data_IF_747601146734
#
_entry.id   IF_747601146734
#
_cell.length_a   1.000
_cell.length_b   1.000
_cell.length_c   1.000
_cell.angle_alpha   90.00
_cell.angle_beta   90.00
_cell.angle_gamma   90.00
#
_symmetry.space_group_name_H-M   'P 1'
#
loop_
_entity.id
_entity.type
_entity.pdbx_description
1 polymer ?
#
# COMPACT_ATOMS: atom_id res chain seq x y z
N UNK A 1 2.78 13.85 -8.44
CA UNK A 1 2.07 12.52 -8.50
C UNK A 1 3.36 11.79 -8.30
N UNK A 2 3.27 10.69 -8.40
CA UNK A 2 4.16 9.48 -7.96
C UNK A 2 4.60 8.84 -9.96
N UNK A 3 6.23 8.74 -9.93
CA UNK A 3 6.06 7.90 -11.26
C UNK A 3 6.57 6.64 -11.08
N UNK A 4 6.68 5.73 -12.35
CA UNK A 4 7.78 4.68 -12.09
C UNK A 4 9.11 5.13 -11.63
N UNK A 5 10.02 5.79 -12.68
CA UNK A 5 11.02 6.22 -12.09
C UNK A 5 11.80 6.59 -11.01
N UNK A 6 10.47 7.45 -10.08
CA UNK A 6 10.58 7.40 -8.96
C UNK A 6 11.05 6.32 -7.92
N UNK A 7 10.38 5.25 -7.81
CA UNK A 7 10.88 3.97 -7.48
C UNK A 7 11.47 3.06 -7.83
N UNK A 8 12.44 3.02 -8.94
CA UNK A 8 13.09 2.06 -9.34
C UNK A 8 14.11 2.83 -10.40
N UNK A 9 15.58 2.38 -10.10
CA UNK A 9 17.02 2.60 -10.97
C UNK A 9 17.06 1.16 -11.63
N UNK A 10 16.85 1.82 -13.26
CA UNK A 10 17.11 1.12 -14.85
C UNK A 10 18.42 1.52 -15.50
N UNK A 11 19.04 0.43 -14.86
CA UNK A 11 20.61 0.57 -15.89
C UNK A 11 20.27 -0.49 -17.36
N UNK A 12 20.67 0.21 -18.20
CA UNK A 12 20.83 0.19 -19.63
C UNK A 12 21.98 -0.40 -20.19
N UNK A 13 22.27 -1.49 -20.66
CA UNK A 13 23.68 -1.67 -21.52
C UNK A 13 24.03 -0.75 -22.70
N UNK A 14 24.89 -1.18 -23.50
CA UNK A 14 25.59 -0.56 -24.74
C UNK A 14 24.60 -0.47 -25.75
N UNK A 15 23.61 -1.51 -25.70
CA UNK A 15 22.92 -1.93 -26.85
C UNK A 15 21.43 -1.35 -26.68
N UNK A 16 21.72 -0.97 -25.42
CA UNK A 16 19.85 -0.22 -25.18
C UNK A 16 19.12 -1.00 -24.07
N UNK A 17 19.53 -1.84 -24.28
CA UNK A 17 18.80 -2.97 -23.14
C UNK A 17 19.00 -2.83 -21.65
N UNK A 18 17.72 -3.50 -21.24
CA UNK A 18 17.80 -3.05 -19.78
C UNK A 18 18.85 -4.70 -19.30
N UNK A 19 19.50 -4.03 -18.81
CA UNK A 19 20.70 -4.85 -18.03
C UNK A 19 20.20 -5.50 -16.46
N UNK A 20 19.83 -4.15 -15.89
CA UNK A 20 19.57 -4.84 -14.25
C UNK A 20 18.16 -3.26 -14.04
N UNK A 21 17.15 -3.63 -13.35
CA UNK A 21 16.29 -3.32 -12.76
C UNK A 21 16.39 -3.39 -10.98
N UNK A 22 16.28 -2.28 -10.33
CA UNK A 22 16.54 -2.45 -9.30
C UNK A 22 15.67 -1.44 -8.73
N UNK A 23 14.52 -1.77 -7.39
CA UNK A 23 14.04 -0.91 -6.62
C UNK A 23 14.80 0.29 -5.77
N UNK A 24 14.39 1.49 -5.88
CA UNK A 24 15.08 2.49 -5.68
C UNK A 24 14.71 2.22 -3.55
N UNK A 25 15.53 1.85 -2.75
CA UNK A 25 14.87 0.77 -1.63
C UNK A 25 15.35 2.57 -0.86
N UNK A 26 15.93 3.54 -0.84
CA UNK A 26 15.87 4.58 -0.03
C UNK A 26 14.79 5.32 -0.52
N UNK A 27 14.56 5.96 -1.34
CA UNK A 27 13.38 6.55 -2.12
C UNK A 27 12.21 5.72 -1.54
N UNK A 28 12.32 4.75 -1.47
CA UNK A 28 10.69 3.78 -1.11
C UNK A 28 10.93 3.63 0.21
N UNK A 29 11.61 3.52 0.66
CA UNK A 29 11.43 3.97 2.37
C UNK A 29 11.33 5.40 2.97
N UNK A 30 11.92 6.29 2.34
CA UNK A 30 11.45 7.69 2.64
C UNK A 30 9.91 8.24 2.43
N UNK A 31 9.27 7.32 0.90
CA UNK A 31 7.61 7.37 0.51
C UNK A 31 7.62 6.74 1.66
N UNK A 32 7.64 5.56 2.27
CA UNK A 32 6.79 4.71 3.14
C UNK A 32 6.52 5.92 4.32
N UNK A 33 8.06 6.21 5.40
CA UNK A 33 7.80 7.14 6.20
C UNK A 33 6.84 8.36 6.16
N UNK A 34 6.94 9.17 5.07
CA UNK A 34 5.91 10.19 4.54
C UNK A 34 4.20 10.05 4.76
N UNK A 35 4.13 8.50 4.10
CA UNK A 35 2.93 7.99 3.88
C UNK A 35 2.64 7.69 5.37
N UNK A 36 2.95 6.81 6.06
CA UNK A 36 2.86 6.68 7.65
C UNK A 36 2.32 7.88 8.46
N UNK A 37 3.22 9.32 8.21
CA UNK A 37 2.72 10.43 9.07
C UNK A 37 1.73 10.77 8.21
N UNK A 38 1.37 11.20 7.25
CA UNK A 38 0.20 11.72 6.53
C UNK A 38 -0.77 11.06 6.72
N UNK A 39 -1.41 9.65 7.10
CA UNK A 39 -2.35 8.51 7.42
C UNK A 39 -2.65 9.00 8.52
N UNK A 40 -1.83 8.82 9.53
CA UNK A 40 -1.58 9.15 10.64
C UNK A 40 -2.24 10.52 11.15
N UNK A 41 -2.09 11.35 10.44
CA UNK A 41 -2.25 13.02 10.69
C UNK A 41 -3.84 13.24 9.86
N UNK A 42 -3.93 12.29 9.09
CA UNK A 42 -5.51 12.51 8.47
C UNK A 42 -6.46 11.90 9.31
N UNK A 43 -5.60 10.90 10.23
CA UNK A 43 -6.91 9.78 10.86
C UNK A 43 -7.42 10.66 11.95
N UNK A 44 -6.56 11.62 12.47
CA UNK A 44 -6.05 12.98 13.58
C UNK A 44 -7.52 13.94 13.45
N UNK A 45 -7.23 14.16 12.05
CA UNK A 45 -8.03 15.27 11.41
C UNK A 45 -9.07 15.32 11.66
N UNK A 46 -9.69 13.82 10.97
CA UNK A 46 -10.79 12.94 11.24
C UNK A 46 -11.74 12.72 12.23
N UNK A 47 -10.81 12.46 13.24
CA UNK A 47 -11.36 12.32 14.98
C UNK A 47 -11.71 13.51 15.32
N UNK A 48 -11.21 14.75 14.80
CA UNK A 48 -11.73 16.00 15.43
C UNK A 48 -12.44 16.24 14.55
N UNK A 49 -12.99 16.23 13.67
CA UNK A 49 -13.98 16.64 12.73
C UNK A 49 -15.33 16.08 13.18
N UNK A 50 -15.47 14.92 14.29
CA UNK A 50 -16.81 14.53 15.45
C UNK A 50 -17.54 13.63 14.10
N UNK A 51 -16.85 12.87 13.20
CA UNK A 51 -17.56 12.59 11.86
C UNK A 51 -17.86 10.96 12.65
N UNK A 52 -19.06 10.53 12.69
CA UNK A 52 -19.67 8.56 13.12
C UNK A 52 -19.37 8.02 11.94
N UNK A 53 -19.10 6.53 11.81
CA UNK A 53 -18.88 5.86 11.15
C UNK A 53 -20.20 4.84 11.67
N UNK A 54 -20.60 3.99 10.57
CA UNK A 54 -21.03 2.57 11.01
C UNK A 54 -20.12 1.26 11.57
N UNK A 55 -20.36 0.65 12.65
CA UNK A 55 -19.51 -0.49 12.78
C UNK A 55 -18.97 -1.30 11.74
N UNK A 56 -20.01 -1.79 10.68
CA UNK A 56 -19.73 -2.63 9.88
C UNK A 56 -18.70 -2.24 8.52
N UNK A 57 -18.60 -0.76 8.87
CA UNK A 57 -17.78 -0.21 7.81
C UNK A 57 -16.23 -0.58 8.38
N UNK A 58 -16.22 -1.51 9.67
CA UNK A 58 -14.32 -1.27 10.05
C UNK A 58 -14.28 -2.78 9.70
N UNK A 59 -15.39 -3.47 9.21
CA UNK A 59 -15.14 -5.07 9.12
C UNK A 59 -14.94 -5.47 8.14
N UNK A 60 -14.13 -5.80 7.46
CA UNK A 60 -13.70 -6.48 6.14
C UNK A 60 -14.73 -7.38 5.56
N UNK A 61 -16.16 -7.02 5.52
CA UNK A 61 -17.15 -8.00 5.21
C UNK A 61 -18.19 -7.12 4.43
N UNK A 62 -18.12 -7.18 3.33
CA UNK A 62 -18.50 -6.46 2.36
C UNK A 62 -20.16 -6.47 2.42
N UNK A 63 -20.47 -7.58 3.11
CA UNK A 63 -22.19 -8.12 3.89
C UNK A 63 -22.41 -6.47 4.92
N UNK A 64 -21.57 -6.27 5.60
CA UNK A 64 -22.10 -5.84 6.39
C UNK A 64 -21.20 -4.15 6.17
N UNK A 65 -21.05 -4.10 5.36
CA UNK A 65 -20.56 -2.50 4.66
C UNK A 65 -22.04 -1.53 4.91
N UNK A 66 -21.24 -0.20 6.02
CA UNK A 66 -22.46 0.43 6.55
C UNK A 66 -23.88 0.15 7.39
N UNK A 67 -23.64 -0.74 7.65
CA UNK A 67 -24.36 -1.67 8.85
C UNK A 67 -23.98 -1.31 10.09
N UNK A 68 -24.96 -1.50 11.59
CA UNK A 68 -24.75 -1.40 12.92
C UNK A 68 -24.64 -0.23 12.96
N UNK A 69 -24.65 -0.09 14.80
CA UNK A 69 -24.56 1.20 15.20
C UNK A 69 -23.50 2.19 14.72
N UNK A 70 -24.04 3.55 14.55
CA UNK A 70 -22.51 4.57 13.81
C UNK A 70 -21.93 4.79 15.18
N UNK A 71 -20.36 4.94 15.08
CA UNK A 71 -19.49 5.25 16.10
C UNK A 71 -18.95 6.00 16.07
N UNK A 72 -19.04 7.41 17.02
CA UNK A 72 -17.86 8.80 16.79
C UNK A 72 -16.81 8.29 16.90
N UNK A 73 -16.06 8.99 15.39
CA UNK A 73 -14.90 8.74 15.21
C UNK A 73 -13.46 8.86 16.52
N UNK A 74 -14.04 9.96 17.24
CA UNK A 74 -13.53 10.78 18.13
C UNK A 74 -13.33 9.59 19.59
N UNK A 75 -14.04 8.47 19.36
CA UNK A 75 -13.41 6.50 20.44
C UNK A 75 -12.89 5.98 19.71
N UNK A 76 -12.37 5.80 18.81
CA UNK A 76 -11.60 5.16 17.25
C UNK A 76 -10.00 5.73 18.06
N UNK A 77 -8.97 4.77 18.49
CA UNK A 77 -7.97 4.69 18.31
C UNK A 77 -7.27 4.41 17.44
N UNK A 78 -6.06 5.15 17.25
CA UNK A 78 -5.12 4.46 15.47
C UNK A 78 -3.98 3.82 16.55
N UNK A 79 -3.55 2.80 16.23
CA UNK A 79 -2.15 1.82 16.11
C UNK A 79 -1.14 2.91 15.38
N UNK A 80 -0.39 2.29 15.14
CA UNK A 80 1.40 2.28 14.51
C UNK A 80 0.87 1.76 13.04
N UNK A 81 0.51 2.93 12.25
CA UNK A 81 0.67 2.89 10.68
C UNK A 81 1.43 2.14 10.23
N UNK A 82 1.55 1.21 9.23
CA UNK A 82 2.50 0.60 8.39
C UNK A 82 2.20 0.75 6.61
N UNK A 83 3.29 1.17 6.48
CA UNK A 83 3.10 1.02 5.06
C UNK A 83 4.41 -0.25 4.43
N UNK A 84 3.99 -0.91 3.22
CA UNK A 84 4.77 -1.90 2.23
C UNK A 84 4.59 -1.49 0.65
N UNK A 85 5.90 -1.94 0.12
CA UNK A 85 5.86 -1.96 -1.14
C UNK A 85 5.71 -3.27 -1.56
N UNK A 86 5.27 -3.95 -2.21
CA UNK A 86 5.16 -4.94 -2.97
C UNK A 86 5.29 -4.96 -4.62
N UNK A 87 6.24 -5.97 -5.38
CA UNK A 87 6.31 -6.37 -6.74
C UNK A 87 5.80 -7.52 -7.39
N UNK A 88 5.30 -6.67 -8.27
CA UNK A 88 4.37 -8.08 -9.04
C UNK A 88 4.59 -7.90 -10.08
N UNK A 89 5.54 -9.15 -11.22
CA UNK A 89 5.60 -8.89 -12.37
C UNK A 89 4.86 -9.90 -13.33
N UNK A 90 4.09 -9.59 -14.53
CA UNK A 90 3.07 -10.62 -14.89
C UNK A 90 3.50 -10.39 -16.75
N UNK A 91 3.41 -11.66 -17.42
CA UNK A 91 3.41 -11.25 -19.11
C UNK A 91 2.35 -10.46 -19.31
N UNK A 92 3.08 -9.39 -20.50
CA UNK A 92 2.02 -8.27 -20.92
C UNK A 92 1.92 -8.30 -22.58
N UNK A 93 2.34 -9.65 -23.12
CA UNK A 93 2.50 -9.72 -24.23
C UNK A 93 4.20 -10.53 -24.42
N UNK A 94 3.88 -10.54 -26.08
CA UNK A 94 5.12 -11.70 -27.02
C UNK A 94 6.58 -10.39 -26.03
N UNK A 95 7.46 -10.79 -25.42
CA UNK A 95 8.61 -10.20 -25.06
C UNK A 95 8.28 -8.74 -23.90
N UNK A 96 7.26 -8.83 -23.68
CA UNK A 96 6.65 -7.66 -22.64
C UNK A 96 6.63 -8.80 -21.19
N UNK A 97 7.22 -7.52 -20.23
CA UNK A 97 6.92 -7.97 -19.25
C UNK A 97 6.46 -6.51 -18.25
N UNK A 98 5.19 -6.94 -17.50
CA UNK A 98 4.38 -5.85 -16.83
C UNK A 98 5.07 -5.88 -15.83
N UNK A 99 5.64 -4.74 -15.04
CA UNK A 99 6.09 -4.73 -13.70
C UNK A 99 5.31 -3.78 -12.70
N UNK A 100 4.28 -3.89 -12.23
CA UNK A 100 3.32 -3.29 -11.14
C UNK A 100 4.07 -3.74 -9.53
N UNK A 101 4.34 -2.01 -9.11
CA UNK A 101 4.74 -1.80 -7.89
C UNK A 101 3.34 -1.14 -6.98
N UNK A 102 2.75 -2.22 -5.56
CA UNK A 102 2.24 -2.22 -4.88
C UNK A 102 2.32 -1.71 -3.75
N UNK A 103 1.68 -0.36 -3.32
CA UNK A 103 1.81 0.14 -2.12
C UNK A 103 0.64 -0.52 -0.87
N UNK A 104 0.83 -1.33 0.04
CA UNK A 104 -0.24 -1.92 0.93
C UNK A 104 -0.07 -0.73 2.19
N UNK A 105 -1.02 -0.24 2.54
CA UNK A 105 -0.90 0.18 4.28
C UNK A 105 -2.27 -0.61 5.00
N UNK A 106 -1.42 -0.72 6.28
CA UNK A 106 -2.15 -1.29 7.34
C UNK A 106 -2.31 -0.19 8.46
N UNK A 107 -3.69 -0.26 9.13
CA UNK A 107 -4.23 1.03 9.94
C UNK A 107 -4.52 0.15 10.85
N UNK A 108 -3.66 -0.43 12.31
CA UNK A 108 -4.52 -0.86 13.09
C UNK A 108 -5.26 0.11 14.10
N UNK A 109 -6.82 -0.49 14.16
CA UNK A 109 -7.87 0.57 15.06
C UNK A 109 -8.46 -0.03 16.18
N UNK A 110 -8.45 0.32 16.94
CA UNK A 110 -9.29 -0.10 18.70
C UNK A 110 -10.71 0.77 18.78
N UNK A 111 -11.54 0.31 18.74
CA UNK A 111 -12.72 0.83 19.13
C UNK A 111 -13.73 0.58 20.65
N UNK A 112 -13.86 1.80 21.67
CA UNK A 112 -14.37 1.31 22.03
C UNK A 112 -16.02 1.32 22.55
N UNK A 113 -16.83 0.30 22.55
CA UNK A 113 -17.96 0.18 22.10
C UNK A 113 -18.43 0.03 24.25
N UNK A 114 -20.05 0.52 24.16
CA UNK A 114 -20.68 0.10 25.24
C UNK A 114 -20.49 -1.74 26.36
N UNK A 115 -19.79 -2.62 25.09
CA UNK A 115 -20.01 -3.76 25.41
C UNK A 115 -18.60 -4.29 25.81
N UNK A 116 -17.72 -3.63 25.13
CA UNK A 116 -15.95 -3.73 25.35
C UNK A 116 -15.36 -3.45 23.97
N UNK A 117 -14.12 -3.36 23.87
CA UNK A 117 -13.31 -2.91 22.85
C UNK A 117 -13.21 -3.75 21.58
N UNK A 118 -13.24 -3.41 20.26
CA UNK A 118 -13.21 -4.10 19.00
C UNK A 118 -11.94 -3.50 18.74
N UNK A 119 -11.20 -4.70 17.93
CA UNK A 119 -10.06 -4.73 17.21
C UNK A 119 -10.17 -5.10 16.24
N UNK A 120 -9.39 -4.35 15.12
CA UNK A 120 -9.55 -4.45 13.66
C UNK A 120 -8.32 -3.61 13.16
N UNK A 121 -7.55 -4.15 11.82
CA UNK A 121 -7.08 -3.51 11.18
C UNK A 121 -7.46 -3.49 9.93
N UNK A 122 -7.49 -2.27 9.36
CA UNK A 122 -8.08 -1.91 8.22
C UNK A 122 -6.61 -1.68 7.05
N UNK A 123 -6.74 -2.63 6.05
CA UNK A 123 -5.80 -2.66 5.32
C UNK A 123 -6.06 -2.27 3.85
N UNK A 124 -5.40 -1.79 3.40
CA UNK A 124 -5.63 -1.11 2.01
C UNK A 124 -4.47 -1.15 0.71
N UNK A 125 -4.78 -1.60 -0.63
CA UNK A 125 -3.53 -1.94 -1.53
C UNK A 125 -3.67 -1.11 -2.57
N UNK A 126 -3.03 -0.26 -2.79
CA UNK A 126 -3.01 0.88 -4.00
C UNK A 126 -1.87 0.40 -4.98
N UNK A 127 -2.46 0.40 -5.66
CA UNK A 127 -1.59 0.79 -7.44
C UNK A 127 -0.36 1.83 -7.42
N UNK A 128 0.82 1.74 -6.84
CA UNK A 128 2.09 2.76 -6.90
C UNK A 128 2.61 3.48 -8.15
N UNK A 129 2.80 2.48 -8.54
CA UNK A 129 3.21 2.47 -10.05
C UNK A 129 2.98 1.13 -11.11
N UNK A 130 3.33 1.42 -12.29
CA UNK A 130 2.95 0.35 -13.61
C UNK A 130 4.19 1.18 -14.42
N UNK A 131 4.68 -0.43 -14.88
CA UNK A 131 5.51 -0.13 -16.26
C UNK A 131 5.40 -1.33 -17.66
N UNK A 132 5.38 -1.55 -18.58
CA UNK A 132 5.87 -2.41 -19.27
C UNK A 132 7.62 -2.37 -19.63
N UNK A 133 8.10 -3.31 -19.75
CA UNK A 133 9.18 -3.64 -19.96
C UNK A 133 8.89 -4.77 -21.34
N UNK A 134 9.96 -3.97 -22.23
CA UNK A 134 10.27 -4.46 -23.48
C UNK A 134 11.13 -5.37 -23.36
N UNK A 135 11.66 -6.71 -23.79
CA UNK A 135 12.40 -7.77 -23.71
C UNK A 135 12.65 -8.58 -22.31
N UNK A 136 13.47 -9.18 -22.77
CA UNK A 136 13.68 -10.32 -21.36
C UNK A 136 13.79 -9.39 -20.01
N UNK A 137 13.34 -10.34 -18.61
CA UNK A 137 13.46 -9.63 -17.45
C UNK A 137 14.79 -10.70 -17.50
N UNK A 138 16.28 -9.91 -16.89
CA UNK A 138 16.86 -10.70 -16.10
C UNK A 138 16.90 -11.09 -15.16
N UNK A 139 17.30 -12.83 -15.21
CA UNK A 139 16.91 -13.93 -14.25
C UNK A 139 17.48 -13.67 -12.87
N UNK A 140 18.40 -12.91 -12.64
CA UNK A 140 19.00 -12.11 -11.26
C UNK A 140 17.37 -11.75 -10.79
N UNK A 141 16.27 -11.30 -10.98
CA UNK A 141 14.84 -10.74 -10.23
C UNK A 141 14.39 -12.16 -9.77
N UNK A 142 14.56 -13.50 -10.25
CA UNK A 142 13.51 -14.20 -9.70
C UNK A 142 14.04 -15.09 -8.89
N UNK A 143 14.96 -14.62 -8.06
CA UNK A 143 15.37 -15.33 -6.82
C UNK A 143 14.75 -14.70 -5.53
N UNK A 144 14.40 -13.41 -5.26
CA UNK A 144 14.35 -12.56 -4.54
C UNK A 144 12.62 -13.36 -4.04
N UNK A 145 11.89 -14.06 -4.73
CA UNK A 145 10.53 -13.77 -4.63
C UNK A 145 10.15 -15.28 -4.06
N UNK A 146 11.00 -16.16 -3.05
CA UNK A 146 11.01 -16.96 -2.52
C UNK A 146 11.71 -17.28 -1.44
N UNK A 147 11.05 -16.42 -0.34
CA UNK A 147 11.33 -16.65 1.39
C UNK A 147 10.21 -16.12 2.03
#
# INVERSE_FOLDING_TARGET
SLTYGDLTVIQRGNDGQIVSLTADTLKMNRLRAELEVSVLEAVRGLRTAGLAVPVGSLLHLDLFWGCGPSIQLRSLWVGTVEASFDSEFDSAGVNQTRHRIWLELQVPVQVMLPGGMLETTVVTRLLAAETIIVGQVPDAYLEVTKQ
#
